data_IF_800707529212
#
_entry.id   IF_800707529212
#
_cell.length_a   1.000
_cell.length_b   1.000
_cell.length_c   1.000
_cell.angle_alpha   90.00
_cell.angle_beta   90.00
_cell.angle_gamma   90.00
#
_symmetry.space_group_name_H-M   'P 1'
#
loop_
_entity.id
_entity.type
_entity.pdbx_description
1 polymer ?
#
# COMPACT_ATOMS: atom_id res chain seq x y z
N UNK A 1 -23.33 -8.00 35.24
CA UNK A 1 -22.44 -7.02 35.85
C UNK A 1 -20.89 -8.24 35.42
N UNK A 2 -20.86 -9.40 36.58
CA UNK A 2 -20.28 -10.75 36.82
C UNK A 2 -19.84 -11.51 35.35
N UNK A 3 -20.81 -11.59 34.58
CA UNK A 3 -21.13 -12.19 33.05
C UNK A 3 -20.32 -11.52 32.49
N UNK A 4 -20.20 -9.82 32.26
CA UNK A 4 -19.34 -9.62 31.12
C UNK A 4 -17.80 -9.64 31.64
N UNK A 5 -17.31 -9.46 32.49
CA UNK A 5 -16.03 -9.74 33.69
C UNK A 5 -15.73 -10.97 33.22
N UNK A 6 -16.53 -12.29 33.19
CA UNK A 6 -15.47 -13.45 33.04
C UNK A 6 -16.18 -13.41 31.24
N UNK A 7 -16.45 -12.92 30.33
CA UNK A 7 -16.51 -13.03 28.90
C UNK A 7 -15.08 -12.17 28.20
N UNK A 8 -15.00 -11.31 29.54
CA UNK A 8 -13.40 -10.02 28.81
C UNK A 8 -12.31 -10.79 29.45
N UNK A 9 -12.64 -12.23 30.22
CA UNK A 9 -11.29 -12.44 30.77
C UNK A 9 -11.03 -13.91 30.01
N UNK A 10 -11.65 -14.29 28.84
CA UNK A 10 -11.31 -15.54 27.82
C UNK A 10 -10.99 -14.86 26.62
N UNK A 11 -9.81 -14.84 26.36
CA UNK A 11 -8.85 -14.54 24.89
C UNK A 11 -9.09 -15.84 24.22
N UNK A 12 -9.59 -15.44 22.85
CA UNK A 12 -9.78 -15.58 21.72
C UNK A 12 -8.42 -15.38 20.89
N UNK A 13 -7.77 -16.66 20.37
CA UNK A 13 -6.93 -16.12 19.32
C UNK A 13 -7.43 -17.01 18.15
N UNK A 14 -7.51 -15.91 16.79
CA UNK A 14 -7.44 -16.73 15.77
C UNK A 14 -6.35 -16.06 14.68
N UNK A 15 -6.06 -17.15 14.13
CA UNK A 15 -5.43 -17.01 12.64
C UNK A 15 -5.82 -16.90 11.59
N UNK A 16 -5.63 -16.13 10.69
CA UNK A 16 -5.70 -15.77 9.45
C UNK A 16 -4.57 -15.81 8.42
N UNK A 17 -5.21 -16.28 6.75
CA UNK A 17 -3.73 -16.17 5.83
C UNK A 17 -4.05 -14.45 5.74
N UNK A 18 -2.75 -13.72 5.47
CA UNK A 18 -3.11 -12.65 4.66
C UNK A 18 -2.47 -12.77 3.37
N UNK A 19 -2.59 -12.35 2.36
CA UNK A 19 -1.80 -12.60 1.04
C UNK A 19 -1.33 -10.88 0.71
N UNK A 20 0.10 -11.11 0.94
CA UNK A 20 0.96 -9.21 0.79
C UNK A 20 1.34 -9.92 -0.35
N UNK A 21 1.60 -8.20 -0.58
CA UNK A 21 2.07 -8.14 -1.99
C UNK A 21 3.45 -7.34 -1.71
N UNK A 22 4.66 -7.70 -1.63
CA UNK A 22 5.52 -6.03 -1.16
C UNK A 22 6.62 -6.25 -2.59
N UNK A 23 7.35 -4.61 -2.69
CA UNK A 23 7.76 -4.35 -3.76
C UNK A 23 8.30 -2.77 -3.99
N UNK A 24 9.36 -2.75 -4.71
CA UNK A 24 9.65 -1.10 -5.02
C UNK A 24 8.88 -0.42 -5.88
N UNK A 25 8.16 0.58 -5.94
CA UNK A 25 6.89 1.22 -6.95
C UNK A 25 8.38 1.94 -7.89
N UNK A 26 7.97 1.53 -9.63
CA UNK A 26 8.07 2.05 -10.46
C UNK A 26 7.96 3.21 -10.95
N UNK A 27 7.14 3.07 -11.00
CA UNK A 27 5.90 4.03 -11.85
C UNK A 27 4.81 4.21 -10.71
N UNK A 28 3.90 5.28 -11.30
CA UNK A 28 2.79 5.43 -11.02
C UNK A 28 2.23 6.23 -11.99
N UNK A 29 1.08 5.65 -12.67
CA UNK A 29 0.07 6.94 -13.76
C UNK A 29 -1.05 7.00 -12.77
N UNK A 30 -1.77 8.32 -12.40
CA UNK A 30 -2.83 8.32 -12.10
C UNK A 30 -3.80 9.43 -12.62
N UNK A 31 -4.55 8.90 -13.56
CA UNK A 31 -5.88 9.62 -14.34
C UNK A 31 -6.48 10.47 -13.44
N UNK A 32 -6.15 11.78 -13.25
CA UNK A 32 -7.23 12.67 -12.38
C UNK A 32 -7.92 13.25 -13.20
N UNK A 33 -9.23 12.93 -13.20
CA UNK A 33 -10.55 13.66 -13.61
C UNK A 33 -10.71 15.17 -14.20
N UNK A 34 -10.82 15.39 -14.81
CA UNK A 34 -10.50 17.11 -15.57
C UNK A 34 -11.34 18.30 -14.22
N UNK A 35 -12.27 17.10 -14.11
CA UNK A 35 -13.88 18.03 -13.43
C UNK A 35 -13.16 18.59 -11.96
N UNK A 36 -11.90 18.10 -11.20
CA UNK A 36 -11.53 17.94 -10.11
C UNK A 36 -12.52 16.59 -9.05
N UNK A 37 -13.13 15.66 -9.41
CA UNK A 37 -13.91 14.82 -9.40
C UNK A 37 -12.53 13.90 -9.00
N UNK A 38 -12.72 12.63 -8.15
CA UNK A 38 -12.05 11.42 -7.55
C UNK A 38 -11.53 11.20 -8.67
N UNK A 39 -10.10 10.76 -8.59
CA UNK A 39 -9.26 9.81 -10.48
C UNK A 39 -10.31 8.65 -10.20
N UNK A 40 -10.34 8.15 -11.22
CA UNK A 40 -10.90 7.03 -12.02
C UNK A 40 -10.38 5.51 -12.07
N UNK A 41 -9.39 5.97 -12.49
CA UNK A 41 -8.47 4.88 -12.34
C UNK A 41 -6.74 4.91 -12.63
N UNK A 42 -5.87 4.47 -12.21
CA UNK A 42 -4.82 4.74 -11.81
C UNK A 42 -3.94 3.22 -12.49
N UNK A 43 -2.47 3.36 -12.94
CA UNK A 43 -1.75 1.95 -12.94
C UNK A 43 -0.84 2.28 -12.13
N UNK A 44 0.23 1.23 -11.74
CA UNK A 44 0.98 0.90 -10.63
C UNK A 44 2.18 -0.19 -11.22
N UNK A 45 3.49 0.57 -11.31
CA UNK A 45 4.60 -0.58 -11.93
C UNK A 45 4.99 -1.05 -10.45
N UNK A 46 4.63 -2.21 -9.84
CA UNK A 46 5.75 -2.97 -8.90
C UNK A 46 6.82 -3.47 -9.42
N UNK A 47 8.39 -3.59 -8.70
CA UNK A 47 9.03 -4.51 -9.08
C UNK A 47 9.71 -5.07 -7.58
N UNK A 48 10.05 -6.13 -7.93
CA UNK A 48 10.42 -7.02 -7.53
C UNK A 48 12.39 -7.43 -7.65
N UNK A 49 12.61 -8.32 -6.86
CA UNK A 49 14.15 -9.00 -7.43
C UNK A 49 14.35 -9.43 -9.30
N UNK A 50 13.05 -10.22 -9.31
CA UNK A 50 12.92 -11.04 -10.16
C UNK A 50 11.69 -10.60 -11.27
N UNK A 51 11.19 -10.22 -11.05
CA UNK A 51 10.25 -9.65 -11.58
C UNK A 51 9.46 -8.26 -11.84
N UNK A 52 8.88 -7.89 -12.85
CA UNK A 52 8.10 -6.53 -12.80
C UNK A 52 6.36 -6.55 -13.20
N UNK A 53 5.76 -6.59 -12.38
CA UNK A 53 4.22 -6.52 -12.73
C UNK A 53 3.01 -5.22 -12.69
N UNK A 54 2.75 -4.95 -13.32
CA UNK A 54 1.92 -3.69 -13.60
C UNK A 54 0.63 -4.22 -12.80
N UNK A 55 -0.14 -3.28 -11.92
CA UNK A 55 -1.26 -3.06 -11.07
C UNK A 55 -2.16 -2.59 -11.07
N UNK A 56 -3.33 -2.55 -11.66
CA UNK A 56 -4.48 -1.81 -11.63
C UNK A 56 -5.09 -1.21 -10.29
N UNK A 57 -4.60 0.02 -9.94
CA UNK A 57 -4.78 0.98 -9.00
C UNK A 57 -6.77 1.07 -8.57
N UNK A 58 -7.19 0.47 -7.73
CA UNK A 58 -8.39 0.81 -7.14
C UNK A 58 -8.68 2.79 -6.51
N UNK A 59 -9.77 3.33 -6.65
CA UNK A 59 -10.30 4.34 -5.83
C UNK A 59 -9.40 4.33 -4.73
N UNK A 60 -9.72 3.49 -3.82
CA UNK A 60 -9.05 3.43 -2.41
C UNK A 60 -7.24 3.56 -2.31
N UNK A 61 -7.07 2.87 -2.73
CA UNK A 61 -5.63 2.73 -3.48
C UNK A 61 -5.07 3.90 -3.61
N UNK A 62 -5.50 4.48 -4.55
CA UNK A 62 -5.26 5.86 -5.19
C UNK A 62 -5.52 7.22 -3.84
N UNK A 63 -6.31 7.32 -3.38
CA UNK A 63 -6.24 7.98 -2.29
C UNK A 63 -5.76 7.70 -0.67
N UNK A 64 -5.07 6.75 -1.04
CA UNK A 64 -3.91 6.12 -0.06
C UNK A 64 -2.79 6.33 -0.26
N UNK A 65 -2.21 6.36 -1.23
CA UNK A 65 -1.18 6.78 -1.88
C UNK A 65 -0.78 8.32 -2.27
N UNK A 66 -2.24 9.02 -2.52
CA UNK A 66 -2.32 10.59 -2.24
C UNK A 66 -1.71 11.08 -0.96
N UNK A 67 -2.39 10.43 0.15
CA UNK A 67 -2.37 10.68 1.47
C UNK A 67 -1.14 10.20 2.14
N UNK A 68 -0.56 9.49 1.93
CA UNK A 68 0.80 8.95 2.51
C UNK A 68 1.72 9.51 1.29
N UNK A 69 1.80 10.57 0.03
CA UNK A 69 2.59 10.58 -0.95
C UNK A 69 3.61 9.77 -1.11
N UNK A 70 2.94 8.33 -1.51
CA UNK A 70 3.79 7.48 -2.54
C UNK A 70 4.91 7.61 -3.67
N UNK A 71 5.97 7.86 -3.81
CA UNK A 71 6.24 8.42 -4.86
C UNK A 71 7.45 6.90 -5.32
N UNK A 72 8.00 6.97 -6.74
CA UNK A 72 8.45 5.71 -7.31
C UNK A 72 9.92 6.10 -7.21
N UNK A 73 10.42 4.62 -6.34
CA UNK A 73 11.38 4.52 -5.51
C UNK A 73 11.15 4.10 -4.19
N UNK A 74 9.77 4.47 -3.24
CA UNK A 74 9.36 4.08 -2.43
C UNK A 74 9.59 2.15 -2.25
N UNK A 75 9.28 1.63 -1.05
CA UNK A 75 8.98 -0.17 -1.12
C UNK A 75 7.68 0.46 -0.23
N UNK A 76 6.53 -0.64 -0.65
CA UNK A 76 5.87 -0.86 -0.36
C UNK A 76 4.90 -2.17 0.19
N UNK A 77 3.83 -2.32 0.69
CA UNK A 77 3.82 -3.21 1.25
C UNK A 77 1.95 -3.26 1.18
N UNK A 78 1.52 -4.13 0.00
CA UNK A 78 -0.36 -4.03 -0.07
C UNK A 78 -0.87 -5.71 -0.13
N UNK A 79 -1.98 -5.77 1.15
CA UNK A 79 -2.96 -6.35 1.74
C UNK A 79 -3.36 -6.31 0.10
N UNK A 80 -3.76 -7.99 -0.21
CA UNK A 80 -4.83 -7.90 -1.24
C UNK A 80 -6.03 -8.20 -1.20
N UNK A 81 -6.54 -8.61 0.32
CA UNK A 81 -7.70 -8.64 0.97
C UNK A 81 -8.23 -7.14 1.27
N UNK A 82 -7.65 -6.52 2.05
CA UNK A 82 -8.27 -5.11 2.42
C UNK A 82 -7.95 -3.76 1.54
N UNK A 83 -6.80 -4.14 0.49
CA UNK A 83 -6.51 -3.04 -0.23
C UNK A 83 -5.29 -1.87 0.52
N UNK A 84 -5.32 -2.38 1.47
CA UNK A 84 -4.30 -1.31 2.42
C UNK A 84 -3.07 -1.47 2.10
N UNK A 85 -2.58 -0.21 1.51
CA UNK A 85 -0.95 -0.31 1.25
C UNK A 85 -0.29 0.81 2.81
N UNK A 86 1.31 0.00 2.63
CA UNK A 86 1.62 0.15 4.04
C UNK A 86 2.94 1.08 2.98
N UNK A 87 3.81 2.01 3.85
CA UNK A 87 5.12 2.44 3.41
C UNK A 87 6.06 1.31 4.39
N UNK A 88 7.40 0.60 3.92
CA UNK A 88 7.85 -0.34 4.41
C UNK A 88 9.00 0.52 4.38
N UNK A 89 9.68 1.50 3.34
CA UNK A 89 11.00 2.47 3.64
C UNK A 89 11.22 2.64 2.17
N UNK A 90 12.44 3.22 1.55
CA UNK A 90 12.69 3.56 0.20
C UNK A 90 13.83 2.50 -0.35
N UNK A 91 13.84 2.76 -1.63
CA UNK A 91 14.56 1.80 -2.27
C UNK A 91 16.17 2.48 -2.34
N UNK A 92 17.22 1.43 -2.29
CA UNK A 92 18.11 1.81 -2.18
C UNK A 92 18.62 2.39 -3.79
N UNK A 93 18.18 2.25 -4.63
CA UNK A 93 18.46 2.72 -5.75
C UNK A 93 18.22 4.30 -6.29
N UNK A 94 17.26 4.77 -5.54
CA UNK A 94 16.92 6.41 -5.17
C UNK A 94 17.24 6.76 -3.90
N UNK A 95 18.03 6.13 -2.96
CA UNK A 95 18.42 6.88 -1.53
C UNK A 95 19.41 7.51 -1.81
N UNK A 96 20.31 7.86 -3.11
CA UNK A 96 21.16 8.40 -3.19
C UNK A 96 21.25 10.13 -3.64
N UNK A 97 19.79 10.07 -4.14
CA UNK A 97 19.57 11.39 -4.42
C UNK A 97 18.95 12.25 -3.22
N UNK A 98 18.63 11.64 -2.35
CA UNK A 98 17.79 12.47 -1.34
C UNK A 98 18.68 12.62 -0.40
N UNK A 99 20.46 12.27 -0.14
CA UNK A 99 21.35 12.42 0.61
C UNK A 99 22.11 13.77 0.23
N UNK A 100 21.92 13.68 -1.30
CA UNK A 100 23.02 15.08 -1.41
C UNK A 100 21.87 16.50 -1.92
N UNK A 101 21.14 16.39 -0.99
CA UNK A 101 20.34 17.68 -1.24
C UNK A 101 20.16 18.47 0.62
#
# INVERSE_FOLDING_TARGET
ALTQAFRKSIGVRIREEAEIIEGEVVEIEIEKATDGGLAKWGKMVLKTTEMETIYDLGQKMIETIQKDKITAGDVISIDKSTGRITVLGRSFARSRDYDAM
#
